data_IF_897225634699
#
_entry.id   IF_897225634699
#
_cell.length_a   1.000
_cell.length_b   1.000
_cell.length_c   1.000
_cell.angle_alpha   90.00
_cell.angle_beta   90.00
_cell.angle_gamma   90.00
#
_symmetry.space_group_name_H-M   'P 1'
#
loop_
_entity.id
_entity.type
_entity.pdbx_description
1 polymer ?
#
# COMPACT_ATOMS: atom_id res chain seq x y z
N UNK A 1 -16.81 14.33 -4.31
CA UNK A 1 -16.36 13.46 -3.36
C UNK A 1 -15.06 12.75 -3.43
N UNK A 2 -14.95 12.17 -4.07
CA UNK A 2 -13.62 11.38 -4.15
C UNK A 2 -12.65 12.56 -4.12
N UNK A 3 -12.45 13.36 -4.93
CA UNK A 3 -11.35 14.46 -5.12
C UNK A 3 -10.89 15.07 -3.68
N UNK A 4 -11.88 15.21 -2.72
CA UNK A 4 -11.43 15.79 -1.18
C UNK A 4 -11.19 14.91 -0.93
N UNK A 5 -11.32 13.38 -0.65
CA UNK A 5 -11.06 12.95 0.29
C UNK A 5 -9.26 12.52 0.23
N UNK A 6 -9.20 12.42 -1.50
CA UNK A 6 -7.61 12.31 -2.01
C UNK A 6 -6.82 13.38 -2.01
N UNK A 7 -7.66 14.93 -1.79
CA UNK A 7 -6.34 15.62 -1.13
C UNK A 7 -6.43 16.04 0.16
N UNK A 8 -6.79 15.28 1.08
CA UNK A 8 -6.61 15.03 2.60
C UNK A 8 -5.36 13.71 2.77
N UNK A 9 -5.37 12.79 2.04
CA UNK A 9 -4.74 11.26 2.11
C UNK A 9 -4.29 10.94 0.75
N UNK A 10 -3.26 11.58 -0.22
CA UNK A 10 -3.03 10.86 -0.69
C UNK A 10 -3.16 9.20 -1.31
N UNK A 11 -2.36 8.76 -0.26
CA UNK A 11 -1.98 7.28 -0.28
C UNK A 11 -3.74 6.42 0.26
N UNK A 12 -4.36 6.71 0.79
CA UNK A 12 -5.37 6.21 1.26
C UNK A 12 -5.98 4.81 -0.49
N UNK A 13 -6.08 3.39 -0.36
CA UNK A 13 -6.79 2.83 -0.91
C UNK A 13 -7.86 3.12 -1.29
N UNK A 14 -8.67 3.50 -2.45
CA UNK A 14 -10.18 3.50 -2.37
C UNK A 14 -10.97 2.39 -3.26
N UNK A 15 -11.52 1.33 -3.21
CA UNK A 15 -12.45 0.61 -3.81
C UNK A 15 -14.26 1.11 -3.85
N UNK A 16 -14.47 1.29 -4.81
CA UNK A 16 -15.59 1.76 -5.50
C UNK A 16 -16.85 0.61 -5.19
N UNK A 17 -17.60 0.64 -4.88
CA UNK A 17 -19.07 -0.41 -5.09
C UNK A 17 -20.01 -0.05 -5.88
N UNK A 18 -20.59 -0.17 -6.22
CA UNK A 18 -21.84 0.14 -7.63
C UNK A 18 -22.66 -0.84 -7.89
N UNK A 19 -24.14 -0.37 -7.86
CA UNK A 19 -24.97 -1.03 -8.98
C UNK A 19 -25.15 -0.89 -11.07
N UNK A 20 -23.93 0.17 -11.03
CA UNK A 20 -23.69 0.49 -12.95
C UNK A 20 -22.34 -0.58 -13.15
N UNK A 21 -22.96 -1.52 -14.06
CA UNK A 21 -21.87 -2.42 -14.65
C UNK A 21 -21.21 -2.04 -15.86
N UNK A 22 -21.39 -1.01 -16.19
CA UNK A 22 -21.20 -0.35 -17.46
C UNK A 22 -19.57 0.17 -17.64
N UNK A 23 -18.88 -0.44 -19.06
CA UNK A 23 -16.83 -0.44 -19.02
C UNK A 23 -16.88 1.05 -18.65
N UNK A 24 -17.04 1.68 -19.57
CA UNK A 24 -17.31 2.83 -19.33
C UNK A 24 -17.21 3.72 -18.26
N UNK A 25 -18.32 3.52 -17.44
CA UNK A 25 -18.38 4.18 -15.80
C UNK A 25 -17.10 3.25 -14.79
N UNK A 26 -16.98 2.25 -15.53
CA UNK A 26 -15.66 1.42 -14.82
C UNK A 26 -14.22 2.05 -15.12
N UNK A 27 -14.06 2.77 -16.22
CA UNK A 27 -13.01 3.35 -16.86
C UNK A 27 -12.74 4.73 -16.35
N UNK A 28 -14.06 5.68 -16.02
CA UNK A 28 -14.06 6.96 -15.82
C UNK A 28 -14.00 7.01 -14.13
N UNK A 29 -14.30 5.93 -13.40
CA UNK A 29 -13.79 5.69 -11.69
C UNK A 29 -12.91 4.98 -11.65
N UNK A 30 -12.20 4.83 -12.32
CA UNK A 30 -10.51 4.18 -12.29
C UNK A 30 -9.46 5.73 -12.62
N UNK A 31 -10.19 6.18 -13.41
CA UNK A 31 -9.30 7.57 -13.78
C UNK A 31 -9.88 8.22 -13.09
N UNK A 32 -10.64 8.82 -12.23
CA UNK A 32 -10.95 9.79 -11.49
C UNK A 32 -10.15 9.72 -9.85
N UNK A 33 -9.45 8.49 -9.79
CA UNK A 33 -8.53 7.86 -8.80
C UNK A 33 -9.42 7.07 -7.63
N UNK A 34 -9.79 6.25 -8.13
CA UNK A 34 -10.55 5.02 -7.41
C UNK A 34 -9.40 3.63 -7.69
N UNK A 35 -8.74 3.37 -6.97
CA UNK A 35 -7.83 1.90 -7.06
C UNK A 35 -7.89 0.82 -7.35
N UNK A 36 -9.66 0.60 -7.18
CA UNK A 36 -10.22 -0.70 -7.58
C UNK A 36 -11.47 -0.25 -7.88
N UNK A 37 -12.40 -1.19 -8.63
CA UNK A 37 -13.83 -1.12 -8.48
C UNK A 37 -14.59 -2.81 -9.22
N UNK A 38 -15.80 -2.67 -8.11
CA UNK A 38 -16.38 -3.71 -7.92
C UNK A 38 -17.73 -3.39 -8.00
N UNK A 39 -18.67 -4.12 -9.03
CA UNK A 39 -19.99 -4.18 -9.14
C UNK A 39 -20.94 -5.09 -8.68
N UNK A 40 -21.90 -4.95 -8.34
CA UNK A 40 -23.14 -5.60 -7.91
C UNK A 40 -23.99 -5.98 -9.03
N UNK A 41 -24.26 -7.46 -8.77
CA UNK A 41 -24.03 -8.10 -6.97
C UNK A 41 -23.03 -8.97 -7.34
N UNK A 42 -22.32 -8.93 -5.86
CA UNK A 42 -20.49 -9.36 -5.77
C UNK A 42 -20.15 -10.80 -4.57
N UNK A 43 -19.63 -11.66 -4.91
CA UNK A 43 -19.05 -13.08 -3.76
C UNK A 43 -18.45 -11.99 -2.49
N UNK A 44 -18.83 -12.13 -1.58
CA UNK A 44 -18.06 -11.85 -0.46
C UNK A 44 -16.57 -12.04 -0.37
N UNK A 45 -16.61 -13.38 -1.19
CA UNK A 45 -14.98 -13.86 -1.71
C UNK A 45 -14.37 -12.93 -2.29
N UNK A 46 -14.61 -12.26 -3.65
CA UNK A 46 -14.14 -11.50 -4.36
C UNK A 46 -14.13 -10.13 -3.77
N UNK A 47 -15.26 -9.63 -2.86
CA UNK A 47 -14.54 -8.10 -2.09
C UNK A 47 -13.09 -8.69 -1.12
N UNK A 48 -13.62 -9.36 -0.83
CA UNK A 48 -12.09 -9.51 0.34
C UNK A 48 -10.90 -9.95 -0.09
N UNK A 49 -10.74 -10.60 -1.48
CA UNK A 49 -9.85 -10.73 -2.22
C UNK A 49 -9.08 -9.21 -2.63
N UNK A 50 -10.26 -8.23 -2.84
CA UNK A 50 -9.99 -7.16 -3.92
C UNK A 50 -9.74 -6.00 -2.47
N UNK A 51 -9.52 -6.27 -1.87
CA UNK A 51 -9.67 -5.33 -0.10
C UNK A 51 -8.11 -5.85 0.13
N UNK A 52 -7.83 -6.79 0.09
CA UNK A 52 -6.23 -7.70 1.20
C UNK A 52 -5.35 -7.22 -0.27
N UNK A 53 -5.90 -7.07 -2.11
CA UNK A 53 -5.04 -6.72 -2.83
C UNK A 53 -4.81 -5.01 -3.19
N UNK A 54 -5.86 -4.19 -2.04
CA UNK A 54 -5.67 -3.53 -2.52
C UNK A 54 -4.72 -2.41 -1.21
N UNK A 55 -5.02 -3.35 0.12
CA UNK A 55 -4.16 -3.08 1.27
C UNK A 55 -2.61 -3.81 1.21
N UNK A 56 -2.78 -4.43 0.17
CA UNK A 56 -1.46 -4.85 -0.08
C UNK A 56 -0.61 -4.07 -0.83
N UNK A 57 -1.16 -3.50 -2.14
CA UNK A 57 -0.97 -2.31 -3.16
C UNK A 57 -0.80 -0.87 -2.36
N UNK A 58 -1.27 -0.80 -1.29
CA UNK A 58 -0.77 0.87 -0.37
C UNK A 58 0.44 0.60 0.70
N UNK A 59 0.49 -0.59 1.04
CA UNK A 59 1.60 -1.45 1.52
C UNK A 59 3.01 -1.27 0.57
N UNK A 60 2.80 -1.87 -0.59
CA UNK A 60 3.65 -1.95 -1.91
C UNK A 60 3.51 -0.60 -2.31
N UNK A 61 3.54 0.70 -1.78
CA UNK A 61 3.15 2.11 -2.10
C UNK A 61 3.77 3.13 -1.41
N UNK A 62 4.22 2.50 0.23
CA UNK A 62 4.31 3.54 1.11
C UNK A 62 5.30 2.92 1.56
N UNK A 63 7.02 2.68 0.85
CA UNK A 63 8.26 2.36 1.85
C UNK A 63 7.84 1.31 2.62
N UNK A 64 8.53 -0.13 2.07
CA UNK A 64 8.98 -1.35 2.16
C UNK A 64 10.55 -1.13 3.35
N UNK A 65 10.76 0.65 3.51
CA UNK A 65 11.66 0.58 3.73
C UNK A 65 11.62 1.97 5.37
N UNK A 66 11.91 1.46 6.14
CA UNK A 66 11.61 2.35 7.46
C UNK A 66 12.71 3.16 6.98
N UNK A 67 13.09 4.20 7.42
CA UNK A 67 14.42 5.19 6.80
C UNK A 67 14.40 5.76 8.48
N UNK A 68 15.47 6.27 8.95
CA UNK A 68 15.81 7.56 10.12
C UNK A 68 17.17 7.82 9.22
N UNK A 69 16.85 9.45 8.68
CA UNK A 69 18.30 9.71 8.12
C UNK A 69 18.75 8.94 7.05
N UNK A 70 19.85 8.60 7.21
CA UNK A 70 20.62 7.60 6.02
C UNK A 70 20.49 6.10 6.14
N UNK A 71 20.28 5.94 7.44
CA UNK A 71 19.66 4.69 7.72
C UNK A 71 18.22 4.39 6.94
N UNK A 72 18.57 2.83 6.66
CA UNK A 72 17.29 2.37 5.73
C UNK A 72 17.31 1.29 6.55
N UNK A 73 16.10 0.43 6.49
CA UNK A 73 15.21 -0.71 6.98
C UNK A 73 14.42 -1.56 6.01
N UNK A 74 15.00 -2.84 5.31
CA UNK A 74 13.93 -3.19 4.44
C UNK A 74 12.88 -4.61 5.25
N UNK A 75 11.78 -4.54 5.40
CA UNK A 75 10.91 -5.26 6.14
C UNK A 75 10.56 -6.55 5.28
N UNK A 76 11.26 -6.67 4.28
CA UNK A 76 10.93 -8.27 3.43
C UNK A 76 12.56 -8.60 4.07
N UNK A 77 13.61 -8.08 3.64
CA UNK A 77 14.73 -9.04 3.58
C UNK A 77 15.42 -8.58 5.05
N UNK A 78 14.46 -8.41 5.85
CA UNK A 78 15.05 -7.64 7.33
C UNK A 78 16.43 -6.78 7.55
N UNK A 79 16.98 -6.47 6.79
CA UNK A 79 18.36 -5.60 6.42
C UNK A 79 18.48 -3.93 6.59
N UNK A 80 19.38 -3.44 7.14
CA UNK A 80 19.60 -2.49 7.66
C UNK A 80 20.49 -2.09 6.42
N UNK A 81 20.54 -0.91 5.51
CA UNK A 81 21.98 -0.01 4.75
C UNK A 81 21.73 1.29 5.53
N UNK A 82 23.03 1.69 4.91
CA UNK A 82 23.64 3.13 5.76
C UNK A 82 24.22 3.90 4.42
N UNK A 83 23.07 4.73 3.86
CA UNK A 83 23.85 5.46 2.67
C UNK A 83 23.46 4.27 1.04
N UNK A 84 23.09 3.69 1.58
CA UNK A 84 22.49 2.10 0.26
C UNK A 84 23.87 1.34 0.81
N UNK A 85 24.26 1.80 1.51
CA UNK A 85 25.18 0.29 1.51
C UNK A 85 25.03 -0.92 3.09
N UNK A 86 24.79 -2.25 2.24
CA UNK A 86 24.37 -3.17 3.30
C UNK A 86 25.49 -3.33 4.58
N UNK A 87 24.62 -2.96 5.87
CA UNK A 87 25.43 -3.48 7.03
C UNK A 87 25.07 -5.11 7.05
N UNK A 88 26.69 -5.13 7.76
CA UNK A 88 27.23 -6.31 8.08
C UNK A 88 26.60 -6.57 9.49
N UNK A 89 25.57 -6.86 10.73
CA UNK A 89 25.05 -6.51 11.62
C UNK A 89 24.90 -8.10 12.57
N UNK A 90 25.70 -8.20 13.59
CA UNK A 90 25.46 -9.60 14.66
C UNK A 90 23.44 -9.38 14.74
N UNK A 91 23.91 -10.80 15.30
CA UNK A 91 22.09 -10.79 15.60
C UNK A 91 21.83 -10.04 17.03
N UNK A 92 22.05 -9.43 17.63
CA UNK A 92 22.24 -8.97 18.87
C UNK A 92 22.04 -7.05 18.18
N UNK A 93 22.71 -6.47 17.84
CA UNK A 93 22.98 -4.97 16.73
C UNK A 93 21.79 -5.06 15.82
N UNK A 94 21.18 -6.02 15.16
CA UNK A 94 19.68 -6.23 14.28
C UNK A 94 19.01 -6.45 15.25
N UNK A 95 18.45 -7.05 16.22
CA UNK A 95 17.32 -7.11 17.13
C UNK A 95 17.37 -5.49 17.88
N UNK A 96 18.15 -4.87 18.55
CA UNK A 96 18.30 -3.15 18.87
C UNK A 96 17.69 -2.35 18.13
N UNK A 97 18.60 -2.63 16.21
CA UNK A 97 18.17 -1.36 15.48
C UNK A 97 17.04 -2.03 15.27
N UNK A 98 16.16 -2.79 14.91
CA UNK A 98 14.70 -3.19 14.88
C UNK A 98 13.80 -2.64 15.39
N UNK A 99 13.98 -2.80 17.36
CA UNK A 99 13.38 -2.01 18.05
C UNK A 99 13.31 -0.88 17.96
N UNK A 100 14.17 0.34 17.48
CA UNK A 100 14.30 1.32 17.41
C UNK A 100 13.83 2.19 16.26
N UNK A 101 13.16 1.34 15.11
CA UNK A 101 12.92 2.14 13.94
C UNK A 101 11.87 2.03 13.78
#
# INVERSE_FOLDING_TARGET
MLARLRARSKNLPVLMLTARSDVKDRVHGLNLGADDYLAKPFELSELEARVKALLRRSVLGGERQQRCGVLAYDLDTRRFTLSDELLTLTSREQAVLEALI
#
